data_IF_961704646765
#
_entry.id   IF_961704646765
#
_cell.length_a   1.000
_cell.length_b   1.000
_cell.length_c   1.000
_cell.angle_alpha   90.00
_cell.angle_beta   90.00
_cell.angle_gamma   90.00
#
_symmetry.space_group_name_H-M   'P 1'
#
loop_
_entity.id
_entity.type
_entity.pdbx_description
1 polymer ?
#
# COMPACT_ATOMS: atom_id res chain seq x y z
N UNK A 1 -8.28 29.29 -17.46
CA UNK A 1 -8.17 28.23 -16.99
C UNK A 1 -9.12 27.49 -17.30
N UNK A 2 -8.07 26.68 -17.73
CA UNK A 2 -9.00 25.42 -18.89
C UNK A 2 -9.48 24.50 -18.60
N UNK A 3 -10.56 24.31 -18.54
CA UNK A 3 -11.23 22.71 -18.28
C UNK A 3 -10.75 21.52 -18.32
N UNK A 4 -10.35 20.77 -17.29
CA UNK A 4 -9.70 19.59 -17.52
C UNK A 4 -11.00 18.51 -17.63
N UNK A 5 -11.39 18.33 -18.77
CA UNK A 5 -12.55 17.31 -19.01
C UNK A 5 -12.24 16.30 -18.93
N UNK A 6 -13.07 15.88 -17.98
CA UNK A 6 -12.68 13.99 -17.71
C UNK A 6 -13.12 13.29 -18.54
N UNK A 7 -12.34 12.83 -20.04
CA UNK A 7 -12.77 12.03 -21.07
C UNK A 7 -13.34 10.62 -20.43
N UNK A 8 -14.64 10.34 -20.91
CA UNK A 8 -15.06 8.82 -20.12
C UNK A 8 -14.82 7.72 -22.17
N UNK A 9 -13.94 6.58 -22.29
CA UNK A 9 -14.08 5.89 -22.75
C UNK A 9 -14.72 4.49 -22.18
N UNK A 10 -15.88 3.81 -23.18
CA UNK A 10 -16.37 2.49 -22.10
C UNK A 10 -17.26 2.64 -20.98
N UNK A 11 -17.93 3.86 -20.47
CA UNK A 11 -18.25 4.17 -18.73
C UNK A 11 -16.98 3.54 -17.75
N UNK A 12 -15.85 3.51 -18.22
CA UNK A 12 -14.61 3.29 -17.52
C UNK A 12 -13.88 4.56 -16.95
N UNK A 13 -13.90 5.47 -15.84
CA UNK A 13 -13.26 6.76 -15.29
C UNK A 13 -11.69 6.22 -15.71
N UNK A 14 -11.39 6.92 -16.82
CA UNK A 14 -10.05 7.08 -16.99
C UNK A 14 -9.26 8.02 -16.06
N UNK A 15 -8.48 7.51 -15.79
CA UNK A 15 -7.08 8.83 -14.95
C UNK A 15 -6.33 9.61 -15.50
N UNK A 16 -6.59 10.56 -15.04
CA UNK A 16 -5.76 11.43 -15.42
C UNK A 16 -4.62 11.16 -16.39
N UNK A 17 -3.49 11.04 -17.41
CA UNK A 17 -2.25 10.78 -17.79
C UNK A 17 -1.47 10.54 -16.62
N UNK A 18 -1.38 11.76 -15.52
CA UNK A 18 -0.13 12.20 -14.67
C UNK A 18 -0.91 10.66 -13.57
N UNK A 19 -2.12 10.23 -13.13
CA UNK A 19 -2.26 9.34 -12.09
C UNK A 19 -1.89 8.10 -12.65
N UNK A 20 -2.32 7.73 -14.05
CA UNK A 20 -1.23 6.63 -14.65
C UNK A 20 0.45 6.24 -14.68
N UNK A 21 0.88 7.57 -14.82
CA UNK A 21 2.38 7.59 -15.04
C UNK A 21 3.06 7.02 -13.61
N UNK A 22 2.20 7.66 -12.48
CA UNK A 22 2.67 7.78 -10.64
C UNK A 22 2.04 5.62 -10.47
N UNK A 23 0.95 5.75 -10.83
CA UNK A 23 1.04 4.29 -10.65
C UNK A 23 2.03 3.26 -11.18
N UNK A 24 2.23 3.27 -12.57
CA UNK A 24 3.63 2.85 -13.00
C UNK A 24 4.47 2.63 -12.51
N UNK A 25 5.05 4.28 -12.08
CA UNK A 25 6.46 4.45 -11.62
C UNK A 25 6.00 3.49 -10.26
N UNK A 26 4.92 4.05 -9.28
CA UNK A 26 4.66 2.89 -7.64
C UNK A 26 5.13 1.46 -7.98
N UNK A 27 4.39 0.56 -9.43
CA UNK A 27 4.39 -0.64 -9.72
C UNK A 27 6.33 -1.25 -9.96
N UNK A 28 7.19 -0.61 -10.70
CA UNK A 28 8.05 -0.41 -11.06
C UNK A 28 8.91 -0.16 -10.03
N UNK A 29 9.11 0.64 -9.19
CA UNK A 29 9.47 0.46 -7.41
C UNK A 29 9.81 -0.46 -6.87
N UNK A 30 8.14 -1.08 -6.35
CA UNK A 30 8.18 -1.95 -5.93
C UNK A 30 8.54 -3.21 -6.15
N UNK A 31 8.83 -3.44 -7.34
CA UNK A 31 9.64 -4.58 -7.94
C UNK A 31 10.85 -4.85 -7.81
N UNK A 32 11.56 -3.40 -7.51
CA UNK A 32 12.99 -3.60 -6.34
C UNK A 32 12.99 -3.96 -4.97
N UNK A 33 11.81 -4.40 -4.68
CA UNK A 33 11.50 -4.92 -3.51
C UNK A 33 11.42 -6.41 -3.42
N UNK A 34 12.08 -7.06 -2.36
CA UNK A 34 11.89 -8.66 -2.40
C UNK A 34 10.82 -8.71 -1.70
N UNK A 35 9.62 -8.58 -1.85
CA UNK A 35 8.13 -8.30 -1.01
C UNK A 35 7.57 -10.25 -1.14
N UNK A 36 7.43 -10.49 -0.70
CA UNK A 36 6.59 -12.22 -0.66
C UNK A 36 5.57 -12.58 -1.83
N UNK A 37 5.14 -11.22 -2.38
CA UNK A 37 3.91 -11.68 -3.49
C UNK A 37 3.70 -10.20 -4.38
N UNK A 38 3.68 -10.25 -5.52
CA UNK A 38 3.52 -9.80 -6.17
C UNK A 38 2.79 -8.47 -6.47
N UNK A 39 2.53 -7.07 -6.72
CA UNK A 39 1.89 -6.40 -6.75
C UNK A 39 1.02 -5.77 -7.93
N UNK A 40 -0.29 -6.61 -8.18
CA UNK A 40 -1.04 -6.53 -9.04
C UNK A 40 -2.07 -5.08 -8.94
N UNK A 41 -2.68 -4.94 -7.88
CA UNK A 41 -3.49 -4.24 -7.49
C UNK A 41 -3.43 -3.55 -6.12
N UNK A 42 -3.09 -2.32 -6.34
CA UNK A 42 -2.35 -1.19 -5.22
C UNK A 42 -3.38 -1.63 -3.94
N UNK A 43 -4.86 -1.12 -4.74
CA UNK A 43 -6.08 -1.50 -3.30
C UNK A 43 -5.82 -2.54 -2.20
N UNK A 44 -6.65 -3.66 -3.36
CA UNK A 44 -6.15 -4.66 -2.90
C UNK A 44 -5.14 -5.56 -1.85
N UNK A 45 -4.20 -5.76 -2.81
CA UNK A 45 -2.80 -5.92 -2.18
C UNK A 45 -2.23 -5.28 -0.92
N UNK A 46 -2.59 -4.52 -0.92
CA UNK A 46 -1.97 -3.52 0.06
C UNK A 46 -3.45 -4.20 1.40
N UNK A 47 -4.33 -4.05 1.22
CA UNK A 47 -5.43 -4.15 2.10
C UNK A 47 -5.42 -4.96 3.39
N UNK A 48 -4.67 -5.75 3.07
CA UNK A 48 -4.67 -5.82 4.46
C UNK A 48 -2.91 -6.08 5.49
N UNK A 49 -2.22 -4.68 4.54
CA UNK A 49 -1.38 -4.22 5.66
C UNK A 49 -0.07 -4.99 5.29
N UNK A 50 0.33 -6.03 4.94
CA UNK A 50 1.39 -7.16 5.00
C UNK A 50 2.32 -6.21 4.38
N UNK A 51 2.16 -6.10 2.82
CA UNK A 51 3.22 -5.50 1.90
C UNK A 51 3.68 -4.12 2.79
N UNK A 52 2.66 -3.76 3.22
CA UNK A 52 3.49 -2.37 4.25
C UNK A 52 4.34 -2.77 5.09
N UNK A 53 4.19 -3.77 5.59
CA UNK A 53 5.14 -4.01 6.75
C UNK A 53 6.21 -4.63 6.29
N UNK A 54 5.98 -5.05 5.13
CA UNK A 54 7.30 -5.98 4.48
C UNK A 54 8.55 -4.65 3.98
N UNK A 55 7.85 -3.58 2.98
CA UNK A 55 8.81 -2.62 2.73
C UNK A 55 9.08 -2.53 3.75
N UNK A 56 8.19 -1.68 4.77
CA UNK A 56 9.12 -1.06 6.36
C UNK A 56 10.11 -2.48 6.56
N UNK A 57 9.89 -3.32 6.81
CA UNK A 57 10.98 -4.35 7.32
C UNK A 57 12.38 -4.62 6.22
N UNK A 58 12.57 -4.28 5.09
CA UNK A 58 13.15 -4.23 4.03
C UNK A 58 14.24 -3.40 4.52
N UNK A 59 13.57 -1.57 4.81
CA UNK A 59 14.45 -1.03 5.04
C UNK A 59 14.70 -0.56 6.18
N UNK A 60 14.07 -0.86 7.36
CA UNK A 60 14.17 -0.63 9.00
C UNK A 60 13.56 -1.70 9.59
N UNK A 61 14.60 -3.17 9.34
CA UNK A 61 14.16 -4.60 9.67
C UNK A 61 14.24 -4.64 11.37
N UNK A 62 14.95 -3.57 11.89
CA UNK A 62 14.47 -3.92 13.51
C UNK A 62 12.85 -2.65 14.26
N UNK A 63 12.39 -2.16 12.90
CA UNK A 63 11.29 -1.75 13.29
C UNK A 63 9.92 -2.54 13.05
N UNK A 64 9.90 -3.62 12.67
CA UNK A 64 8.90 -4.63 12.09
C UNK A 64 9.18 -5.92 12.55
N UNK A 65 8.07 -6.64 13.80
CA UNK A 65 8.30 -7.99 13.40
C UNK A 65 7.52 -9.11 12.53
N UNK A 66 7.61 -9.18 11.56
CA UNK A 66 7.28 -9.99 10.62
C UNK A 66 5.58 -11.06 11.31
N UNK A 67 6.95 -11.91 12.61
CA UNK A 67 5.68 -12.45 12.41
C UNK A 67 4.44 -12.56 13.39
N UNK A 68 4.56 -11.12 13.86
CA UNK A 68 3.19 -10.50 14.13
C UNK A 68 1.92 -10.32 13.30
N UNK A 69 2.41 -10.31 12.02
CA UNK A 69 1.23 -10.34 10.66
C UNK A 69 0.94 -11.66 10.00
N UNK A 70 0.01 -11.39 9.88
CA UNK A 70 -0.93 -12.55 9.56
C UNK A 70 -1.79 -12.40 7.89
N UNK A 71 -1.44 -13.08 6.72
CA UNK A 71 -2.33 -12.89 5.39
C UNK A 71 -4.21 -13.23 5.81
N UNK A 72 -4.35 -11.58 5.64
CA UNK A 72 -5.43 -11.88 6.16
C UNK A 72 -6.73 -11.77 4.75
N UNK A 73 -7.61 -12.74 4.98
CA UNK A 73 -8.81 -12.41 4.09
C UNK A 73 -9.80 -11.81 4.60
N UNK A 74 -10.52 -12.08 5.89
CA UNK A 74 -11.63 -11.05 6.52
C UNK A 74 -10.87 -10.02 6.94
N UNK A 75 -12.24 -8.70 7.70
CA UNK A 75 -12.08 -7.79 8.05
C UNK A 75 -11.13 -7.67 9.02
N UNK A 76 -11.53 -8.96 10.12
CA UNK A 76 -11.17 -8.76 11.65
C UNK A 76 -9.20 -8.67 11.02
N UNK A 77 -9.03 -9.65 10.52
CA UNK A 77 -7.90 -9.94 10.94
C UNK A 77 -6.92 -8.44 10.01
N UNK A 78 -7.52 -8.13 8.89
CA UNK A 78 -7.06 -6.75 8.86
C UNK A 78 -6.94 -5.65 9.29
N UNK A 79 -7.92 -5.80 9.99
CA UNK A 79 -8.06 -4.51 11.23
C UNK A 79 -7.19 -4.65 12.60
N UNK A 80 -6.54 -6.01 12.40
CA UNK A 80 -5.28 -6.36 13.59
C UNK A 80 -4.18 -5.76 12.98
N UNK A 81 -3.40 -6.32 11.93
CA UNK A 81 -2.45 -6.27 11.29
C UNK A 81 -2.27 -4.35 10.92
N UNK A 82 -3.30 -3.50 10.37
CA UNK A 82 -3.17 -2.45 10.86
C UNK A 82 -3.40 -1.40 12.21
N UNK A 83 -3.84 -2.35 13.28
CA UNK A 83 -3.19 -1.60 14.71
C UNK A 83 -2.02 -1.77 15.10
N UNK A 84 -1.59 -3.07 14.52
CA UNK A 84 -0.16 -3.30 15.22
C UNK A 84 0.67 -2.36 14.07
N UNK A 85 0.41 -1.79 12.49
CA UNK A 85 1.10 -0.84 12.27
C UNK A 85 1.08 0.24 12.55
N UNK A 86 -0.08 0.67 12.97
CA UNK A 86 -0.37 1.75 13.21
C UNK A 86 0.33 2.16 15.07
N UNK A 87 0.39 1.32 16.14
CA UNK A 87 0.72 1.37 17.27
C UNK A 87 2.05 0.67 17.33
N UNK A 88 2.92 0.26 16.86
CA UNK A 88 4.23 -0.39 17.11
C UNK A 88 5.33 0.36 16.04
N UNK A 89 4.75 0.18 14.31
CA UNK A 89 5.46 0.26 13.42
C UNK A 89 5.46 2.45 13.30
N UNK A 90 4.48 2.10 12.64
CA UNK A 90 4.17 4.09 11.82
C UNK A 90 5.11 5.00 13.17
N UNK A 91 4.79 5.04 14.59
CA UNK A 91 5.48 6.12 15.05
C UNK A 91 6.80 5.77 15.20
N UNK A 92 7.72 4.88 14.82
CA UNK A 92 9.06 4.74 14.44
C UNK A 92 9.60 5.28 13.45
N UNK A 93 8.81 5.80 12.80
CA UNK A 93 9.00 6.51 11.52
C UNK A 93 8.42 7.71 11.67
N UNK A 94 7.73 8.45 12.82
CA UNK A 94 7.04 9.77 13.05
C UNK A 94 6.18 9.53 12.19
N UNK A 95 5.12 8.65 11.64
CA UNK A 95 4.42 8.98 11.14
C UNK A 95 2.78 8.53 11.77
N UNK A 96 2.13 8.74 11.87
CA UNK A 96 0.53 8.92 12.32
C UNK A 96 -0.50 8.35 11.52
N UNK A 97 -1.32 7.50 11.11
CA UNK A 97 -2.51 7.59 10.42
C UNK A 97 -3.62 7.30 11.21
N UNK A 98 -4.52 8.45 11.00
CA UNK A 98 -5.76 8.28 11.27
C UNK A 98 -6.67 7.22 11.83
N UNK A 99 -6.90 6.79 12.71
CA UNK A 99 -7.25 5.46 13.35
C UNK A 99 -9.14 5.72 13.00
#
# INVERSE_FOLDING_TARGET
>A
MSDASFETMNGHKLLPHYQTTAYYDILAWLDTIPLSRSVRNLDADFGDGILVAEIIAYFFPEYVDLDMFIIARNMSQRTKNWRILNSDVLPKLSLHAPG
#
